data_IF_744870845084
#
_entry.id   IF_744870845084
#
_cell.length_a   1.000
_cell.length_b   1.000
_cell.length_c   1.000
_cell.angle_alpha   90.00
_cell.angle_beta   90.00
_cell.angle_gamma   90.00
#
_symmetry.space_group_name_H-M   'P 1'
#
loop_
_entity.id
_entity.type
_entity.pdbx_description
1 polymer ?
#
# COMPACT_ATOMS: atom_id res chain seq x y z
N UNK A 1 8.95 -3.49 -0.44
CA UNK A 1 7.56 -3.31 -1.16
C UNK A 1 7.10 -1.81 -1.36
N UNK A 2 6.29 -1.80 -0.54
CA UNK A 2 5.77 0.05 -0.28
C UNK A 2 6.70 0.46 0.14
N UNK A 3 7.63 0.56 0.43
CA UNK A 3 9.46 1.22 0.02
C UNK A 3 9.95 1.75 -1.09
N UNK A 4 9.08 0.67 -1.65
CA UNK A 4 9.94 1.14 -3.47
C UNK A 4 9.28 2.15 -4.03
N UNK A 5 10.81 3.04 -4.80
CA UNK A 5 10.42 4.35 -5.38
C UNK A 5 9.47 4.62 -5.67
N UNK A 6 8.86 3.43 -6.67
CA UNK A 6 7.58 3.69 -7.90
C UNK A 6 6.56 3.15 -7.18
N UNK A 7 6.69 3.34 -5.44
CA UNK A 7 5.45 2.30 -5.03
C UNK A 7 4.63 1.32 -5.54
N UNK A 8 3.54 0.90 -4.62
CA UNK A 8 3.04 -0.45 -5.28
C UNK A 8 1.47 -0.33 -5.35
N UNK A 9 0.94 -0.83 -6.73
CA UNK A 9 -0.36 -1.00 -6.61
C UNK A 9 -1.37 -1.73 -5.72
N UNK A 10 -2.78 -1.85 -5.33
CA UNK A 10 -3.50 -2.65 -4.86
C UNK A 10 -3.32 -4.19 -5.49
N UNK A 11 -3.45 -4.52 -6.16
CA UNK A 11 -3.39 -5.76 -7.28
C UNK A 11 -2.11 -6.18 -7.34
N UNK A 12 -0.69 -5.76 -6.77
CA UNK A 12 0.57 -5.87 -6.45
C UNK A 12 0.71 -6.19 -5.22
N UNK A 13 -0.26 -5.92 -4.21
CA UNK A 13 -0.26 -5.96 -2.92
C UNK A 13 -1.42 -7.28 -2.44
N UNK A 14 -2.07 -7.54 -3.37
CA UNK A 14 -2.93 -8.58 -3.17
C UNK A 14 -2.27 -9.80 -3.74
N UNK A 15 -1.49 -9.97 -4.84
CA UNK A 15 -0.62 -11.02 -5.52
C UNK A 15 0.37 -11.32 -4.79
N UNK A 16 1.03 -10.50 -3.70
CA UNK A 16 2.40 -10.75 -2.93
C UNK A 16 1.78 -11.11 -1.86
N UNK A 17 0.58 -11.10 -1.33
CA UNK A 17 0.36 -11.26 0.02
C UNK A 17 -0.45 -12.67 0.54
N UNK A 18 -1.33 -12.63 -0.52
CA UNK A 18 -2.37 -13.34 -0.87
C UNK A 18 -3.79 -12.78 -0.25
N UNK A 19 -3.44 -11.45 0.52
CA UNK A 19 -4.70 -11.56 0.68
C UNK A 19 -5.83 -10.35 0.12
N UNK A 20 -7.23 -10.60 0.86
CA UNK A 20 -8.03 -9.47 0.28
C UNK A 20 -7.68 -8.36 -0.02
N UNK A 21 -8.01 -7.49 -0.60
CA UNK A 21 -7.70 -5.77 -1.10
C UNK A 21 -8.29 -4.91 0.09
N UNK A 22 -9.26 -5.31 0.75
CA UNK A 22 -9.59 -4.52 2.67
C UNK A 22 -8.86 -4.90 3.45
N UNK A 23 -8.34 -5.85 3.83
CA UNK A 23 -7.30 -6.65 4.52
C UNK A 23 -6.19 -5.85 4.62
N UNK A 24 -5.69 -5.87 2.89
CA UNK A 24 -4.22 -5.17 2.93
C UNK A 24 -4.25 -3.70 2.97
N UNK A 25 -5.60 -2.93 3.20
CA UNK A 25 -5.88 -1.80 3.33
C UNK A 25 -5.84 -1.75 4.60
N UNK A 26 -6.41 -2.33 5.67
CA UNK A 26 -6.79 -2.48 6.85
C UNK A 26 -5.46 -2.57 7.35
N UNK A 27 -4.53 -3.34 6.95
CA UNK A 27 -3.30 -3.66 7.57
C UNK A 27 -2.30 -2.30 7.20
N UNK A 28 -2.48 -1.69 6.17
CA UNK A 28 -1.57 0.13 5.85
C UNK A 28 -2.18 0.80 6.88
N UNK A 29 -3.74 1.03 7.25
CA UNK A 29 -3.95 2.39 8.15
C UNK A 29 -3.35 1.61 9.52
N UNK A 30 -3.73 0.90 9.97
CA UNK A 30 -3.69 -0.02 11.14
C UNK A 30 -2.32 -0.11 11.02
N UNK A 31 -1.44 -1.10 11.12
CA UNK A 31 -0.21 -1.87 11.30
C UNK A 31 0.76 -1.09 11.12
N UNK A 32 0.87 -0.45 9.73
CA UNK A 32 1.80 0.38 9.21
C UNK A 32 1.48 2.06 9.51
N UNK A 33 0.38 2.36 9.74
CA UNK A 33 0.28 3.85 9.65
C UNK A 33 -0.20 4.10 11.29
N UNK A 34 -0.60 3.11 12.11
CA UNK A 34 -1.54 3.77 13.81
C UNK A 34 -0.49 2.98 14.55
N UNK A 35 0.07 1.99 14.56
CA UNK A 35 0.72 1.34 15.24
C UNK A 35 2.54 1.27 14.71
N UNK A 36 2.89 1.59 13.84
CA UNK A 36 4.57 1.50 13.32
C UNK A 36 4.85 3.23 12.93
N UNK A 37 3.64 3.87 13.34
CA UNK A 37 3.52 5.27 12.70
C UNK A 37 4.37 5.87 11.60
N UNK A 38 4.09 4.45 10.43
CA UNK A 38 4.44 5.29 9.38
C UNK A 38 3.22 6.00 8.54
N UNK A 39 3.59 7.07 7.39
CA UNK A 39 2.79 7.78 6.39
C UNK A 39 2.79 6.74 5.44
N UNK A 40 1.91 6.17 5.42
CA UNK A 40 1.30 5.55 3.86
C UNK A 40 0.64 6.25 3.27
N UNK A 41 1.23 6.96 1.91
CA UNK A 41 0.63 7.70 0.92
C UNK A 41 0.38 6.64 -0.45
N UNK A 42 -0.96 7.60 -0.52
CA UNK A 42 -1.93 7.10 -1.76
C UNK A 42 -1.87 7.94 -2.83
N UNK A 43 -1.41 7.98 -3.97
CA UNK A 43 -1.24 8.87 -4.92
C UNK A 43 -2.28 7.48 -6.41
N UNK A 44 -2.70 8.55 -6.99
CA UNK A 44 -3.21 8.28 -8.80
C UNK A 44 -1.90 8.39 -9.63
N UNK A 45 -1.96 7.17 -10.25
CA UNK A 45 -0.83 7.39 -11.23
C UNK A 45 -1.50 7.08 -12.70
N UNK A 46 -1.21 7.62 -13.79
CA UNK A 46 -2.07 7.54 -15.02
C UNK A 46 -2.40 6.59 -15.70
N UNK A 47 -1.19 5.33 -15.43
CA UNK A 47 -1.19 4.31 -16.31
C UNK A 47 -1.31 3.07 -15.17
N UNK A 48 -0.98 3.18 -13.94
CA UNK A 48 -0.77 2.11 -12.68
C UNK A 48 -2.42 2.35 -11.87
N UNK A 49 -3.32 3.34 -12.25
CA UNK A 49 -4.26 3.43 -10.79
C UNK A 49 -3.62 4.18 -9.84
N UNK A 50 -4.45 3.46 -8.69
CA UNK A 50 -3.63 3.94 -7.27
C UNK A 50 -2.23 3.03 -6.70
N UNK A 51 -1.25 4.08 -6.11
CA UNK A 51 -0.15 3.19 -6.06
C UNK A 51 -0.12 3.92 -4.81
N UNK A 52 0.27 2.92 -3.88
CA UNK A 52 0.58 3.42 -2.19
C UNK A 52 2.23 3.41 -1.91
N UNK A 53 2.47 4.16 -1.39
CA UNK A 53 4.18 4.05 -0.98
C UNK A 53 3.85 5.09 0.67
N UNK A 54 5.17 4.24 1.31
CA UNK A 54 6.07 4.17 2.75
C UNK A 54 6.95 5.97 2.84
N UNK A 55 6.31 7.16 3.26
CA UNK A 55 7.40 8.02 3.48
C UNK A 55 8.47 7.26 4.57
#
# INVERSE_FOLDING_TARGET
MLQAPTGVTMEEIVAATGWQAHSARGAMSGALGKTLGLVVTSAKEADRGRVYRIE
#
